data_IF_634389070359
#
_entry.id   IF_634389070359
#
_cell.length_a   1.000
_cell.length_b   1.000
_cell.length_c   1.000
_cell.angle_alpha   90.00
_cell.angle_beta   90.00
_cell.angle_gamma   90.00
#
_symmetry.space_group_name_H-M   'P 1'
#
loop_
_entity.id
_entity.type
_entity.pdbx_description
1 polymer ?
#
# COMPACT_ATOMS: atom_id res chain seq x y z
N UNK A 1 -14.18 0.20 9.12
CA UNK A 1 -13.37 -0.42 10.21
C UNK A 1 -11.73 -0.49 8.90
N UNK A 2 -10.50 0.48 9.32
CA UNK A 2 -9.61 0.27 8.62
C UNK A 2 -8.67 -0.99 9.38
N UNK A 3 -7.32 -1.38 8.92
CA UNK A 3 -6.92 -2.59 9.81
C UNK A 3 -6.31 -1.89 10.66
N UNK A 4 -5.30 -0.61 10.70
CA UNK A 4 -5.03 0.10 11.78
C UNK A 4 -6.23 -0.08 13.00
N UNK A 5 -7.81 0.25 13.03
CA UNK A 5 -8.22 0.82 13.40
C UNK A 5 -8.87 -0.91 14.23
N UNK A 6 -8.80 -2.54 12.91
CA UNK A 6 -8.80 -3.46 13.58
C UNK A 6 -8.10 -4.14 14.44
N UNK A 7 -6.61 -3.38 14.54
CA UNK A 7 -5.14 -4.04 14.91
C UNK A 7 -5.52 -3.36 16.26
N UNK A 8 -5.52 -1.96 17.12
CA UNK A 8 -6.50 -1.47 17.96
C UNK A 8 -7.34 -2.15 18.30
N UNK A 9 -8.28 -2.31 17.72
CA UNK A 9 -9.75 -3.51 19.03
C UNK A 9 -8.71 -4.37 19.04
N UNK A 10 -8.31 -5.67 18.64
CA UNK A 10 -8.15 -6.83 19.34
C UNK A 10 -6.76 -6.39 19.94
N UNK A 11 -5.97 -5.20 20.07
CA UNK A 11 -5.17 -5.23 21.13
C UNK A 11 -6.36 -4.66 22.34
N UNK A 12 -7.49 -3.81 22.40
CA UNK A 12 -7.86 -3.93 23.32
C UNK A 12 -8.47 -4.88 23.85
N UNK A 13 -8.85 -5.97 22.98
CA UNK A 13 -9.55 -6.77 23.45
C UNK A 13 -8.58 -7.80 24.42
N UNK A 14 -7.02 -7.93 23.82
CA UNK A 14 -6.16 -8.49 24.64
C UNK A 14 -5.85 -7.78 26.35
N UNK A 15 -5.80 -6.12 26.27
CA UNK A 15 -5.86 -5.50 27.27
C UNK A 15 -7.10 -5.94 28.17
N UNK A 16 -7.92 -5.91 27.63
CA UNK A 16 -9.43 -6.52 28.31
C UNK A 16 -9.46 -7.88 28.54
N UNK A 17 -8.52 -8.91 28.32
CA UNK A 17 -8.60 -10.23 28.52
C UNK A 17 -7.47 -10.03 29.72
N UNK A 18 -6.63 -9.47 29.80
CA UNK A 18 -5.48 -8.91 30.77
C UNK A 18 -6.12 -8.72 32.25
N UNK A 19 -7.17 -7.31 31.62
CA UNK A 19 -7.48 -6.53 33.14
C UNK A 19 -9.00 -7.80 33.93
N UNK A 20 -8.95 -8.58 33.70
CA UNK A 20 -10.31 -9.17 33.72
C UNK A 20 -9.87 -10.83 34.08
N UNK A 21 -8.64 -10.99 34.22
CA UNK A 21 -7.42 -12.00 34.84
C UNK A 21 -8.24 -12.92 34.01
N UNK A 22 -8.88 -13.07 32.48
CA UNK A 22 -9.14 -14.40 31.89
C UNK A 22 -7.77 -14.65 30.89
N UNK A 23 -6.92 -14.03 30.97
CA UNK A 23 -5.75 -14.32 30.15
C UNK A 23 -4.04 -13.37 31.51
N UNK A 24 -3.31 -14.91 31.76
CA UNK A 24 -2.37 -14.31 32.02
C UNK A 24 -1.02 -14.34 31.66
N UNK A 25 -0.88 -13.00 30.48
CA UNK A 25 0.04 -12.71 29.85
C UNK A 25 0.83 -11.27 29.68
N UNK A 26 1.84 -10.79 29.28
CA UNK A 26 2.21 -9.67 28.52
C UNK A 26 1.65 -8.78 28.03
N UNK A 27 0.76 -7.54 27.85
CA UNK A 27 0.10 -7.57 26.70
C UNK A 27 1.08 -6.62 26.18
N UNK A 28 0.69 -7.25 24.17
CA UNK A 28 1.69 -6.58 23.56
C UNK A 28 1.61 -5.22 23.32
N UNK A 29 2.89 -4.93 22.93
CA UNK A 29 2.92 -3.41 22.71
C UNK A 29 2.12 -2.79 21.20
N UNK A 30 1.95 -3.85 20.75
CA UNK A 30 1.25 -4.15 19.01
C UNK A 30 0.61 -5.31 18.74
N UNK A 31 -0.64 -5.78 17.98
CA UNK A 31 -1.14 -6.66 17.10
C UNK A 31 -1.25 -6.05 15.89
N UNK A 32 -0.59 -7.00 15.14
CA UNK A 32 -1.04 -7.03 13.97
C UNK A 32 -1.92 -7.96 12.99
N UNK A 33 -2.49 -7.00 11.99
CA UNK A 33 -3.68 -8.07 11.16
C UNK A 33 -2.96 -8.05 10.16
N UNK A 34 -3.55 -9.01 9.32
CA UNK A 34 -2.76 -9.43 7.79
C UNK A 34 -3.68 -9.46 6.94
N UNK A 35 -3.71 -9.05 5.96
CA UNK A 35 -5.07 -9.28 4.26
C UNK A 35 -4.85 -10.78 4.35
N UNK A 36 -5.96 -11.69 4.52
CA UNK A 36 -6.37 -12.98 4.07
C UNK A 36 -6.08 -13.27 2.30
N UNK A 37 -5.32 -14.00 2.05
CA UNK A 37 -5.05 -14.68 0.74
C UNK A 37 -5.92 -14.71 0.17
N UNK A 38 -5.69 -14.77 -1.45
CA UNK A 38 -7.32 -15.08 -2.41
C UNK A 38 -7.45 -16.66 -1.61
N UNK A 39 -9.06 -16.96 -1.40
CA UNK A 39 -9.82 -18.68 -0.87
C UNK A 39 -9.44 -18.37 -0.04
N UNK A 40 -8.93 -17.41 1.17
CA UNK A 40 -8.40 -17.70 2.81
C UNK A 40 -9.63 -16.99 3.50
N UNK A 41 -10.40 -17.54 4.77
CA UNK A 41 -11.15 -17.03 5.64
C UNK A 41 -11.34 -15.47 5.59
N UNK A 42 -12.30 -14.64 5.69
CA UNK A 42 -12.61 -13.28 5.99
C UNK A 42 -11.92 -12.23 5.04
N UNK A 43 -11.61 -10.99 5.35
CA UNK A 43 -11.15 -9.98 5.05
C UNK A 43 -9.40 -10.11 5.83
N UNK A 44 -9.61 -9.93 7.23
CA UNK A 44 -8.31 -10.26 7.85
C UNK A 44 -8.16 -11.18 8.59
N UNK A 45 -6.82 -11.46 8.96
CA UNK A 45 -6.19 -12.26 9.83
C UNK A 45 -5.41 -12.04 10.84
N UNK A 46 -5.39 -12.56 12.28
CA UNK A 46 -4.49 -12.02 13.28
C UNK A 46 -4.15 -13.31 13.98
N UNK A 47 -2.62 -13.46 13.84
CA UNK A 47 -1.97 -14.59 14.62
C UNK A 47 -1.61 -14.31 16.06
N UNK A 48 -2.02 -13.40 16.50
CA UNK A 48 -2.28 -12.99 17.94
C UNK A 48 -2.25 -14.47 19.04
N UNK A 49 -3.01 -14.73 18.99
CA UNK A 49 -3.42 -16.14 19.26
C UNK A 49 -2.36 -16.89 20.04
N UNK A 50 -1.95 -17.36 18.55
CA UNK A 50 -0.68 -18.14 18.63
C UNK A 50 0.74 -17.35 19.63
N UNK A 51 1.09 -16.49 19.95
CA UNK A 51 1.84 -15.14 20.25
C UNK A 51 1.58 -15.71 21.62
N UNK A 52 0.68 -15.26 21.92
CA UNK A 52 0.09 -15.22 23.34
C UNK A 52 0.22 -16.54 24.23
N UNK A 53 -0.43 -17.81 23.38
CA UNK A 53 -0.58 -19.37 23.26
C UNK A 53 0.11 -19.61 25.03
N UNK A 54 1.73 -19.61 24.57
CA UNK A 54 2.75 -20.01 25.01
C UNK A 54 2.74 -19.21 26.83
N UNK A 55 2.70 -17.92 26.78
CA UNK A 55 2.89 -16.76 27.80
C UNK A 55 1.68 -17.29 28.66
N UNK A 56 0.63 -17.47 28.04
CA UNK A 56 -0.89 -18.12 28.55
C UNK A 56 -0.68 -19.02 29.28
N UNK A 57 0.25 -20.31 29.26
CA UNK A 57 -0.26 -21.95 29.56
C UNK A 57 -1.21 -22.02 28.96
N UNK A 58 -1.84 -22.04 27.93
CA UNK A 58 -2.86 -22.49 26.96
C UNK A 58 -2.95 -22.67 25.77
N UNK A 59 -3.90 -23.19 25.41
CA UNK A 59 -3.86 -24.20 24.19
C UNK A 59 -4.38 -22.54 22.98
N UNK A 60 -3.54 -22.33 21.69
CA UNK A 60 -3.64 -21.05 20.88
C UNK A 60 -5.33 -21.09 20.55
N UNK A 61 -6.12 -22.18 20.24
CA UNK A 61 -7.76 -22.18 19.94
C UNK A 61 -8.03 -21.44 21.48
N UNK A 62 -7.95 -22.03 22.60
CA UNK A 62 -9.00 -21.17 23.57
C UNK A 62 -8.15 -19.79 23.84
N UNK A 63 -7.08 -19.33 23.62
CA UNK A 63 -6.83 -17.91 23.91
C UNK A 63 -7.57 -17.45 22.93
N UNK A 64 -7.47 -17.96 21.35
CA UNK A 64 -8.19 -17.53 19.76
C UNK A 64 -9.74 -17.26 20.93
N UNK A 65 -10.63 -18.17 21.78
CA UNK A 65 -11.94 -18.01 21.75
C UNK A 65 -12.05 -16.64 22.56
N UNK A 66 -11.18 -16.62 23.56
CA UNK A 66 -11.35 -15.66 24.65
C UNK A 66 -11.30 -14.47 24.09
N UNK A 67 -10.08 -14.22 23.12
CA UNK A 67 -10.04 -12.92 22.27
C UNK A 67 -11.25 -12.52 21.36
N UNK A 68 -11.70 -13.54 20.87
CA UNK A 68 -13.01 -13.60 19.82
C UNK A 68 -14.80 -13.25 20.64
N UNK A 69 -14.42 -13.53 21.63
CA UNK A 69 -15.70 -13.06 22.61
C UNK A 69 -16.07 -11.73 23.08
N UNK A 70 -14.52 -11.26 23.08
CA UNK A 70 -14.38 -9.77 23.56
C UNK A 70 -14.41 -8.78 22.36
N UNK A 71 -14.09 -9.32 21.05
CA UNK A 71 -14.14 -8.70 19.71
C UNK A 71 -15.05 -8.65 18.75
N UNK A 72 -16.15 -9.58 19.02
CA UNK A 72 -17.04 -9.96 18.49
C UNK A 72 -18.34 -8.92 18.76
N UNK A 73 -18.72 -7.99 17.96
CA UNK A 73 -19.79 -7.27 18.17
C UNK A 73 -19.25 -5.66 18.48
N UNK A 74 -17.65 -5.40 18.06
CA UNK A 74 -17.07 -4.26 18.30
C UNK A 74 -17.50 -3.81 16.56
N UNK A 75 -17.66 -2.37 16.76
CA UNK A 75 -18.16 -1.70 15.58
C UNK A 75 -17.17 -1.95 14.43
N UNK A 76 -17.73 -2.19 13.42
CA UNK A 76 -17.57 -2.86 12.03
C UNK A 76 -16.44 -3.90 11.55
N UNK A 77 -16.85 -4.70 12.63
CA UNK A 77 -16.40 -6.09 12.48
C UNK A 77 -17.83 -7.10 12.66
N UNK A 78 -18.35 -7.74 11.30
CA UNK A 78 -19.70 -8.38 10.91
C UNK A 78 -19.53 -9.66 11.06
N UNK A 79 -18.19 -10.36 11.34
CA UNK A 79 -17.92 -12.07 11.60
C UNK A 79 -16.77 -12.25 11.94
N UNK A 80 -16.66 -13.10 13.08
CA UNK A 80 -15.21 -13.84 13.36
C UNK A 80 -14.87 -15.21 13.57
N UNK A 81 -14.03 -16.08 12.94
CA UNK A 81 -14.08 -17.23 12.76
C UNK A 81 -12.68 -17.58 13.03
N UNK A 82 -12.24 -18.55 13.88
CA UNK A 82 -11.05 -19.10 14.77
C UNK A 82 -11.08 -20.41 13.38
N UNK A 83 -9.66 -20.00 12.46
CA UNK A 83 -9.30 -21.08 11.99
C UNK A 83 -7.86 -21.85 12.64
N UNK A 84 -7.41 -23.12 11.70
CA UNK A 84 -6.77 -23.86 11.96
C UNK A 84 -6.23 -23.88 13.13
N UNK A 85 -5.05 -23.63 14.42
CA UNK A 85 -4.67 -23.49 15.52
C UNK A 85 -5.00 -23.02 16.21
N UNK A 86 -5.59 -21.58 15.74
CA UNK A 86 -5.78 -20.08 16.66
C UNK A 86 -5.74 -18.99 15.99
N UNK A 87 -5.79 -19.14 14.64
CA UNK A 87 -6.05 -17.77 13.57
C UNK A 87 -7.53 -17.40 14.16
N UNK A 88 -7.12 -15.88 14.54
CA UNK A 88 -8.76 -15.15 14.38
C UNK A 88 -9.20 -14.29 12.91
N UNK A 89 -9.79 -14.55 12.08
CA UNK A 89 -10.25 -14.30 11.19
C UNK A 89 -11.42 -13.25 11.00
N UNK A 90 -11.38 -11.89 10.48
CA UNK A 90 -12.77 -10.67 10.17
C UNK A 90 -12.97 -10.93 9.06
N UNK A 91 -14.35 -11.23 9.10
CA UNK A 91 -15.31 -10.20 8.36
C UNK A 91 -15.86 -9.51 8.78
N UNK A 92 -15.47 -8.17 8.08
CA UNK A 92 -15.72 -6.54 8.27
C UNK A 92 -17.35 -6.26 7.99
N UNK A 93 -17.99 -5.77 8.65
CA UNK A 93 -19.70 -5.82 7.85
C UNK A 93 -19.55 -4.81 6.60
N UNK A 94 -19.49 -5.10 6.13
CA UNK A 94 -19.57 -4.54 4.39
C UNK A 94 -21.05 -3.50 4.39
N UNK A 95 -21.42 -2.98 5.31
CA UNK A 95 -22.13 -2.10 6.03
C UNK A 95 -21.35 -0.91 7.29
N UNK A 96 -19.69 -1.20 6.74
CA UNK A 96 -19.26 -0.30 7.15
C UNK A 96 -19.63 1.56 6.83
N UNK A 97 -20.04 1.71 8.27
CA UNK A 97 -20.85 3.34 8.45
C UNK A 97 -20.60 4.17 6.89
N UNK A 98 -21.32 4.42 6.01
CA UNK A 98 -20.89 5.62 5.40
C UNK A 98 -20.14 6.83 5.70
N UNK A 99 -20.00 6.68 6.69
CA UNK A 99 -19.45 8.30 7.54
C UNK A 99 -18.16 7.51 7.54
N UNK A 100 -17.41 6.31 7.71
CA UNK A 100 -15.96 5.96 7.95
C UNK A 100 -15.91 5.77 6.40
N UNK A 101 -16.82 5.63 5.26
CA UNK A 101 -16.11 5.72 3.84
C UNK A 101 -15.88 7.02 3.50
N UNK A 102 -16.52 8.04 4.08
CA UNK A 102 -16.40 9.09 3.77
C UNK A 102 -15.07 9.58 4.21
N UNK A 103 -15.22 9.44 5.69
CA UNK A 103 -14.09 9.81 6.31
C UNK A 103 -12.99 9.15 6.08
N UNK A 104 -12.63 8.08 5.10
CA UNK A 104 -11.54 7.83 4.44
C UNK A 104 -11.07 8.81 3.39
N UNK A 105 -12.14 8.92 2.41
CA UNK A 105 -11.83 9.87 1.21
C UNK A 105 -11.71 11.26 1.80
N UNK A 106 -11.94 11.73 2.31
CA UNK A 106 -11.95 12.78 2.54
C UNK A 106 -10.58 13.26 3.20
N UNK A 107 -9.95 11.79 4.03
CA UNK A 107 -8.17 11.71 4.75
C UNK A 107 -7.66 11.87 3.62
N UNK A 108 -7.82 11.17 2.34
CA UNK A 108 -7.15 10.73 1.32
C UNK A 108 -7.17 11.80 0.58
N UNK A 109 -8.15 12.51 0.50
CA UNK A 109 -8.36 13.79 -0.46
C UNK A 109 -7.43 15.05 -0.14
N UNK A 110 -7.69 15.19 1.50
CA UNK A 110 -6.99 15.96 2.56
C UNK A 110 -5.02 15.86 2.73
N UNK A 111 -4.35 14.61 2.96
CA UNK A 111 -3.58 14.36 2.30
C UNK A 111 -2.57 14.06 1.35
N UNK A 112 -3.40 14.16 0.09
CA UNK A 112 -2.84 14.36 -0.79
C UNK A 112 -1.95 13.00 -1.37
N UNK A 113 -0.68 13.56 -2.01
CA UNK A 113 0.14 12.81 -2.02
C UNK A 113 1.07 11.78 -0.63
N UNK A 114 0.37 12.62 0.69
CA UNK A 114 1.04 12.25 1.53
C UNK A 114 0.27 11.25 2.23
N UNK A 115 -1.04 11.05 1.93
CA UNK A 115 -1.97 10.24 2.35
C UNK A 115 -0.99 8.66 2.49
N UNK A 116 -1.26 7.84 4.04
CA UNK A 116 -0.37 6.75 4.14
C UNK A 116 0.93 6.90 4.72
N UNK A 117 1.44 8.18 4.59
CA UNK A 117 3.15 8.60 5.47
C UNK A 117 2.29 8.28 7.12
N UNK A 118 3.12 8.09 7.52
CA UNK A 118 3.30 7.84 9.04
C UNK A 118 4.83 8.06 9.92
N UNK A 119 4.87 7.41 11.05
CA UNK A 119 6.09 7.18 12.13
C UNK A 119 6.40 6.12 12.47
N UNK A 120 6.02 4.50 11.66
CA UNK A 120 6.73 3.49 12.50
C UNK A 120 8.00 3.18 12.10
N UNK A 121 8.71 4.20 11.62
CA UNK A 121 10.07 3.78 11.53
C UNK A 121 10.82 5.06 12.00
N UNK A 122 9.57 6.46 13.35
CA UNK A 122 10.27 7.82 13.97
C UNK A 122 11.58 6.80 14.84
N UNK A 123 12.96 7.76 14.49
CA UNK A 123 14.06 7.84 15.12
C UNK A 123 14.94 6.56 15.02
N UNK A 124 14.73 6.17 13.54
CA UNK A 124 15.58 5.26 13.04
C UNK A 124 16.56 6.05 12.14
N UNK A 125 17.92 5.53 12.31
CA UNK A 125 18.53 6.06 11.31
C UNK A 125 19.17 5.00 9.80
N UNK A 126 18.81 4.52 8.83
CA UNK A 126 19.16 3.65 8.22
C UNK A 126 20.11 3.83 7.26
N UNK A 127 21.49 3.32 7.42
CA UNK A 127 22.45 3.50 6.69
C UNK A 127 22.32 2.68 5.65
N UNK A 128 21.58 2.91 4.38
CA UNK A 128 21.80 1.79 2.65
C UNK A 128 23.07 2.12 2.55
N UNK A 129 23.57 0.84 2.06
CA UNK A 129 24.75 1.23 1.22
C UNK A 129 24.15 -0.27 -0.31
N UNK A 130 24.67 -0.03 -1.24
CA UNK A 130 24.45 -1.22 -2.97
C UNK A 130 25.69 -1.22 -3.85
N UNK A 131 26.05 -2.35 -4.04
CA UNK A 131 26.62 -2.62 -5.65
C UNK A 131 26.11 -1.18 -6.42
N UNK A 132 27.73 -0.98 -7.30
CA UNK A 132 27.08 -0.02 -8.34
C UNK A 132 26.90 -0.56 -9.63
N UNK A 133 25.14 -1.86 -9.42
CA UNK A 133 24.79 -2.28 -10.28
C UNK A 133 23.29 -1.47 -10.15
N UNK A 134 22.75 -1.48 -11.30
CA UNK A 134 21.39 -0.60 -12.10
C UNK A 134 20.57 -0.92 -11.21
N UNK A 135 20.19 -1.83 -10.35
CA UNK A 135 18.97 -2.67 -10.09
C UNK A 135 19.18 -2.46 -8.69
N UNK A 136 20.15 -2.64 -8.01
CA UNK A 136 20.73 -2.04 -6.88
C UNK A 136 20.41 -0.93 -6.31
N UNK A 137 21.05 -0.12 -7.00
CA UNK A 137 20.54 2.06 -7.19
C UNK A 137 19.24 2.10 -7.39
N UNK A 138 18.31 1.68 -7.80
CA UNK A 138 17.13 2.08 -7.66
C UNK A 138 16.44 1.47 -6.85
N UNK A 139 16.64 0.64 -6.56
CA UNK A 139 16.50 -0.23 -5.16
C UNK A 139 16.75 0.64 -3.90
N UNK A 140 17.82 1.11 -3.58
CA UNK A 140 18.42 1.56 -2.52
C UNK A 140 17.53 3.14 -2.37
N UNK A 141 17.13 3.54 -3.76
CA UNK A 141 16.64 4.54 -3.64
C UNK A 141 15.18 4.89 -3.35
N UNK A 142 14.53 3.81 -4.17
CA UNK A 142 13.49 3.58 -3.62
C UNK A 142 12.79 3.31 -2.25
N UNK A 143 13.81 2.18 -1.67
CA UNK A 143 13.82 2.37 0.05
C UNK A 143 13.89 3.45 0.51
N UNK A 144 14.87 4.20 0.53
CA UNK A 144 15.03 5.98 0.74
C UNK A 144 13.70 6.18 1.04
N UNK A 145 13.24 6.52 0.00
CA UNK A 145 11.84 7.60 -0.38
C UNK A 145 10.87 7.12 0.59
N UNK A 146 10.52 5.91 0.58
CA UNK A 146 9.60 4.91 0.83
C UNK A 146 9.82 5.50 2.47
N UNK A 147 11.07 4.58 3.27
CA UNK A 147 11.14 4.77 4.85
C UNK A 147 11.28 6.14 5.39
N UNK A 148 11.85 7.36 4.60
CA UNK A 148 11.78 8.31 4.85
C UNK A 148 9.55 8.61 5.16
N UNK A 149 9.16 8.63 3.87
CA UNK A 149 7.54 8.47 4.48
C UNK A 149 6.78 7.87 6.02
N UNK A 150 7.92 7.53 6.66
CA UNK A 150 7.71 5.97 7.58
C UNK A 150 8.27 7.13 9.31
N UNK A 151 8.98 7.96 8.57
CA UNK A 151 10.24 8.84 10.03
C UNK A 151 11.20 8.65 9.49
N UNK A 152 11.55 7.36 8.83
CA UNK A 152 12.95 7.42 8.97
C UNK A 152 14.10 8.71 8.18
N UNK A 153 15.33 8.70 9.26
CA UNK A 153 16.00 9.11 8.80
C UNK A 153 16.84 8.37 7.87
N UNK A 154 17.31 8.78 6.15
CA UNK A 154 17.97 8.06 5.69
C UNK A 154 18.81 8.14 5.01
N UNK A 155 20.22 7.32 4.98
CA UNK A 155 21.48 7.93 4.45
C UNK A 155 21.66 7.15 2.88
N UNK A 156 22.24 7.11 1.70
CA UNK A 156 22.25 6.47 0.88
C UNK A 156 23.80 6.58 0.35
N UNK A 157 24.38 5.41 0.43
CA UNK A 157 25.97 5.32 -0.27
C UNK A 157 26.34 4.01 -1.16
N UNK A 158 27.55 4.13 -2.03
CA UNK A 158 27.62 3.19 -3.17
C UNK A 158 28.50 2.65 -2.86
N UNK A 159 29.13 1.16 -3.32
CA UNK A 159 30.11 0.53 -2.86
C UNK A 159 30.48 0.85 -4.77
N UNK A 160 32.08 1.71 -4.53
CA UNK A 160 32.61 1.93 -5.85
C UNK A 160 32.36 3.64 -6.84
N UNK A 161 32.64 3.53 -7.36
CA UNK A 161 32.14 5.24 -8.19
C UNK A 161 30.58 5.03 -8.86
N UNK A 162 30.12 5.73 -8.85
CA UNK A 162 28.78 5.77 -9.18
C UNK A 162 28.79 5.99 -10.85
N UNK A 163 27.67 5.34 -11.33
CA UNK A 163 27.11 5.34 -12.99
C UNK A 163 26.59 6.97 -13.00
N UNK A 164 27.20 7.70 -13.97
CA UNK A 164 26.34 8.80 -14.38
C UNK A 164 25.01 9.07 -15.17
N UNK A 165 24.72 7.93 -15.75
CA UNK A 165 23.34 7.62 -15.83
C UNK A 165 21.91 7.61 -14.76
N UNK A 166 22.61 7.13 -13.40
CA UNK A 166 21.45 7.19 -12.50
C UNK A 166 20.95 8.48 -12.28
N UNK A 167 21.34 9.43 -12.35
CA UNK A 167 20.47 10.45 -12.15
C UNK A 167 19.26 10.36 -12.78
N UNK A 168 19.65 10.25 -14.11
CA UNK A 168 18.37 10.17 -15.14
C UNK A 168 17.01 8.99 -15.06
N UNK A 169 18.09 8.01 -14.03
CA UNK A 169 16.89 6.99 -13.32
C UNK A 169 16.09 7.72 -12.01
N UNK A 170 16.58 9.06 -11.98
CA UNK A 170 16.39 9.86 -10.81
C UNK A 170 16.53 9.05 -9.19
N UNK A 171 17.93 8.71 -9.43
CA UNK A 171 18.80 7.87 -8.43
C UNK A 171 19.91 8.78 -7.94
N UNK A 172 19.95 9.29 -6.70
CA UNK A 172 20.48 9.88 -6.31
C UNK A 172 21.54 9.49 -4.50
N UNK A 173 22.76 10.00 -4.91
CA UNK A 173 23.66 9.29 -3.37
C UNK A 173 23.65 10.18 -2.38
N UNK A 174 23.84 10.17 -0.89
CA UNK A 174 24.39 10.67 0.00
C UNK A 174 25.96 11.56 0.01
N UNK A 175 26.50 9.92 0.25
CA UNK A 175 27.82 9.79 0.49
C UNK A 175 28.43 8.82 -0.76
N UNK A 176 29.14 9.18 -1.50
CA UNK A 176 30.10 7.92 -2.23
C UNK A 176 31.36 7.51 -1.14
N UNK A 177 31.59 6.31 -0.69
CA UNK A 177 32.29 5.53 -0.15
C UNK A 177 32.00 4.67 0.87
N UNK A 178 32.55 3.68 1.94
CA UNK A 178 32.26 2.73 2.97
C UNK A 178 31.57 3.62 3.94
N UNK A 179 30.33 3.14 4.07
CA UNK A 179 29.54 3.87 5.27
C UNK A 179 30.46 3.74 7.01
N UNK A 180 30.29 4.50 7.53
CA UNK A 180 30.79 4.50 9.05
C UNK A 180 30.62 3.61 9.97
N UNK A 181 29.47 3.05 9.86
CA UNK A 181 28.61 1.48 10.46
C UNK A 181 27.94 1.20 9.91
N UNK A 182 28.18 -0.39 9.83
CA UNK A 182 27.25 -1.03 9.78
C UNK A 182 26.04 -1.33 8.75
N UNK A 183 26.36 -0.67 7.26
CA UNK A 183 25.24 -0.80 6.80
C UNK A 183 24.15 -1.23 6.14
N UNK A 184 22.93 -1.36 5.90
CA UNK A 184 22.14 -2.63 5.31
C UNK A 184 22.20 -2.24 4.08
N UNK A 185 23.16 -3.42 3.44
CA UNK A 185 23.04 -3.90 1.97
C UNK A 185 22.00 -3.91 0.80
N UNK A 186 22.03 -3.66 0.51
CA UNK A 186 20.89 -3.35 -0.47
C UNK A 186 21.01 -4.15 -1.88
N UNK A 187 21.32 -5.71 -1.81
CA UNK A 187 21.23 -6.49 -3.11
C UNK A 187 20.37 -7.00 -3.78
N UNK A 188 19.61 -6.71 -4.41
CA UNK A 188 18.53 -7.77 -5.39
C UNK A 188 19.46 -8.23 -6.31
N UNK A 189 18.44 -9.38 -6.88
CA UNK A 189 19.28 -9.90 -8.19
C UNK A 189 19.43 -8.97 -8.97
N UNK A 190 20.90 -9.08 -10.03
CA UNK A 190 21.35 -8.24 -10.58
C UNK A 190 20.59 -8.06 -12.01
N UNK A 191 20.22 -6.54 -12.32
CA UNK A 191 19.27 -6.57 -13.59
C UNK A 191 20.45 -7.36 -14.93
N UNK A 192 21.28 -7.39 -14.69
CA UNK A 192 22.03 -7.76 -16.35
C UNK A 192 22.33 -6.69 -17.32
N UNK A 193 22.43 -6.17 -16.87
CA UNK A 193 22.36 -4.17 -17.59
C UNK A 193 22.26 -3.20 -17.28
N UNK A 194 23.28 -2.36 -18.16
CA UNK A 194 23.29 -0.92 -17.47
C UNK A 194 22.54 0.04 -17.59
N UNK A 195 22.60 1.67 -17.04
CA UNK A 195 21.84 2.32 -17.06
C UNK A 195 21.09 2.44 -18.30
N UNK A 196 22.57 3.46 -19.07
CA UNK A 196 22.28 3.51 -20.14
C UNK A 196 21.43 3.01 -21.36
N UNK A 197 21.71 1.95 -21.26
CA UNK A 197 21.22 1.03 -21.87
C UNK A 197 19.41 0.51 -21.29
N UNK A 198 19.03 0.68 -20.22
CA UNK A 198 17.96 0.50 -19.87
C UNK A 198 17.37 1.90 -19.83
N UNK A 199 17.51 2.71 -20.34
CA UNK A 199 16.70 4.28 -20.61
C UNK A 199 16.90 4.25 -21.71
N UNK A 200 17.91 3.83 -22.85
CA UNK A 200 17.23 3.67 -24.18
C UNK A 200 16.27 2.92 -24.86
N UNK A 201 16.14 1.76 -24.25
CA UNK A 201 15.28 0.64 -24.55
C UNK A 201 13.67 0.96 -23.96
N UNK A 202 13.50 1.21 -22.82
CA UNK A 202 12.96 1.55 -21.81
C UNK A 202 12.31 3.01 -21.56
N UNK A 203 12.87 4.10 -21.65
CA UNK A 203 12.56 4.73 -20.68
C UNK A 203 13.44 4.63 -19.59
N UNK A 204 12.92 5.97 -18.16
CA UNK A 204 13.05 5.87 -17.03
C UNK A 204 11.76 5.27 -15.86
N UNK A 205 10.97 5.70 -16.43
CA UNK A 205 9.41 4.90 -15.60
C UNK A 205 9.26 3.62 -16.37
N UNK A 206 9.45 3.15 -17.42
CA UNK A 206 9.06 1.75 -17.60
C UNK A 206 10.40 0.56 -16.84
N UNK A 207 11.77 1.22 -17.08
CA UNK A 207 12.64 1.00 -16.98
C UNK A 207 12.74 0.46 -14.82
N UNK A 208 12.56 1.67 -13.94
CA UNK A 208 12.11 1.98 -12.65
C UNK A 208 10.90 0.63 -12.33
N UNK A 209 9.96 0.43 -13.28
CA UNK A 209 8.81 -0.30 -12.58
C UNK A 209 9.20 -1.71 -12.77
N UNK A 210 10.01 -1.99 -13.97
CA UNK A 210 10.66 -3.25 -14.77
C UNK A 210 11.75 -3.64 -13.31
N UNK A 211 12.49 -2.91 -12.79
CA UNK A 211 13.55 -3.10 -11.83
C UNK A 211 12.78 -3.22 -10.47
N UNK A 212 11.67 -2.82 -9.42
CA UNK A 212 11.64 -2.71 -8.20
C UNK A 212 9.82 -3.84 -8.43
N UNK A 213 9.08 -3.91 -9.43
CA UNK A 213 7.88 -4.45 -9.62
C UNK A 213 8.28 -6.45 -8.89
N UNK A 214 9.45 -7.00 -9.38
CA UNK A 214 9.45 -8.13 -8.82
C UNK A 214 10.48 -7.85 -7.69
N UNK A 215 9.71 -9.42 -6.78
CA UNK A 215 10.97 -9.32 -5.66
C UNK A 215 12.27 -9.19 -5.79
N UNK A 216 13.29 -8.59 -5.07
CA UNK A 216 14.29 -8.42 -4.50
C UNK A 216 15.05 -10.39 -5.41
N UNK A 217 14.50 -11.19 -4.85
CA UNK A 217 15.53 -12.26 -5.27
C UNK A 217 14.76 -13.07 -6.69
N UNK A 218 14.05 -12.35 -7.17
CA UNK A 218 13.25 -12.67 -8.51
C UNK A 218 14.00 -11.83 -9.33
N UNK A 219 14.27 -12.60 -10.83
CA UNK A 219 14.52 -11.94 -12.01
C UNK A 219 13.76 -10.71 -12.55
N UNK A 220 14.56 -9.52 -13.04
CA UNK A 220 13.72 -8.64 -13.41
C UNK A 220 13.64 -8.91 -14.80
N UNK A 221 12.22 -8.89 -15.69
CA UNK A 221 11.83 -8.91 -16.66
C UNK A 221 11.75 -7.35 -17.54
N UNK A 222 13.49 -7.37 -17.83
CA UNK A 222 13.41 -5.75 -18.71
C UNK A 222 13.16 -6.07 -20.21
N UNK A 223 12.04 -6.30 -20.57
CA UNK A 223 11.73 -6.57 -22.21
C UNK A 223 10.64 -5.57 -22.90
N UNK A 224 10.51 -5.28 -24.20
CA UNK A 224 9.31 -4.45 -24.15
C UNK A 224 8.33 -4.63 -23.69
N UNK A 225 7.72 -5.97 -23.44
CA UNK A 225 6.13 -5.54 -22.81
C UNK A 225 6.21 -4.26 -21.89
N UNK A 226 6.97 -3.99 -21.27
CA UNK A 226 6.81 -2.96 -20.26
C UNK A 226 6.65 -1.83 -21.04
N UNK A 227 6.50 -1.74 -22.40
CA UNK A 227 6.37 -0.32 -23.21
C UNK A 227 4.76 -0.51 -23.60
N UNK A 228 4.65 -1.77 -24.10
CA UNK A 228 2.84 -2.41 -24.22
C UNK A 228 1.70 -1.48 -23.78
N UNK A 229 1.46 -0.52 -24.16
CA UNK A 229 0.16 0.44 -23.82
C UNK A 229 -1.50 -0.57 -24.12
N UNK A 230 -1.39 -1.66 -22.69
CA UNK A 230 -2.22 -2.99 -22.64
C UNK A 230 -2.43 -2.80 -20.94
N UNK A 231 -3.47 -3.39 -20.76
CA UNK A 231 -4.17 -3.57 -19.45
C UNK A 231 -3.30 -5.07 -18.74
N UNK A 232 -2.76 -5.59 -19.31
CA UNK A 232 -1.67 -6.45 -19.49
C UNK A 232 -0.88 -6.21 -19.05
N UNK A 233 -0.33 -5.12 -19.29
CA UNK A 233 0.90 -4.56 -19.08
C UNK A 233 0.76 -3.50 -17.47
N UNK A 234 1.10 -3.52 -16.47
CA UNK A 234 1.19 -3.33 -14.79
C UNK A 234 1.49 -2.08 -14.76
N UNK A 235 2.62 -1.92 -15.48
CA UNK A 235 2.68 0.05 -15.64
C UNK A 235 1.50 0.72 -16.40
N UNK A 236 1.31 0.04 -17.44
CA UNK A 236 0.28 0.87 -18.25
C UNK A 236 -0.82 1.14 -17.56
N UNK A 237 -1.60 -0.53 -17.17
CA UNK A 237 -2.42 -0.11 -15.77
C UNK A 237 -2.41 0.98 -15.14
N UNK A 238 -1.86 0.81 -14.02
CA UNK A 238 -1.38 2.18 -12.71
C UNK A 238 -1.61 3.15 -13.76
N UNK A 239 -0.43 3.83 -14.27
CA UNK A 239 -0.61 4.89 -15.30
C UNK A 239 -1.58 5.70 -15.75
N UNK A 240 -2.73 4.46 -16.40
CA UNK A 240 -3.83 4.91 -16.93
C UNK A 240 -4.92 4.47 -16.37
N UNK A 241 -5.19 4.52 -15.14
CA UNK A 241 -6.14 4.38 -13.83
C UNK A 241 -5.81 5.69 -13.32
N UNK A 242 -4.50 6.30 -13.39
CA UNK A 242 -4.42 7.78 -12.61
C UNK A 242 -4.65 8.75 -13.19
N UNK A 243 -4.44 8.84 -15.29
CA UNK A 243 -4.95 9.59 -15.83
C UNK A 243 -6.32 9.00 -16.28
N UNK A 244 -6.83 8.34 -16.43
CA UNK A 244 -8.29 8.17 -16.29
C UNK A 244 -9.24 8.81 -15.25
N UNK A 245 -8.67 8.60 -13.95
CA UNK A 245 -8.69 9.63 -12.66
C UNK A 245 -9.10 11.20 -12.98
N UNK A 246 -8.09 11.27 -13.69
CA UNK A 246 -8.24 13.07 -14.05
C UNK A 246 -8.81 13.30 -14.61
N UNK A 247 -8.77 12.63 -15.86
CA UNK A 247 -10.08 12.39 -16.70
C UNK A 247 -11.54 12.50 -16.48
N UNK A 248 -11.93 11.78 -15.29
CA UNK A 248 -12.83 12.35 -15.13
C UNK A 248 -13.29 13.39 -14.42
N UNK A 249 -12.35 13.67 -13.71
CA UNK A 249 -12.60 14.93 -13.13
C UNK A 249 -12.53 16.02 -13.85
N UNK A 250 -11.92 16.08 -15.13
CA UNK A 250 -12.19 16.98 -16.07
C UNK A 250 -13.43 16.94 -16.88
N UNK A 251 -13.95 15.92 -17.05
CA UNK A 251 -15.14 15.90 -17.39
C UNK A 251 -16.19 16.24 -16.65
N UNK A 252 -16.54 15.95 -15.42
CA UNK A 252 -17.01 16.33 -14.49
C UNK A 252 -17.11 17.88 -14.40
N UNK A 253 -15.86 18.90 -14.53
CA UNK A 253 -15.91 20.38 -14.35
C UNK A 253 -16.28 20.78 -15.91
N UNK A 254 -16.22 19.92 -16.42
CA UNK A 254 -17.19 20.13 -18.40
C UNK A 254 -18.31 20.34 -17.97
N UNK A 255 -19.06 19.30 -17.66
CA UNK A 255 -20.53 19.17 -17.06
C UNK A 255 -20.48 20.00 -16.13
N UNK A 256 -20.41 21.24 -15.25
CA UNK A 256 -20.68 22.09 -14.49
C UNK A 256 -20.51 21.21 -12.71
N UNK A 257 -20.04 20.00 -12.36
CA UNK A 257 -19.98 19.93 -11.37
C UNK A 257 -18.37 19.39 -10.84
N UNK A 258 -18.16 19.13 -9.49
CA UNK A 258 -17.05 18.93 -8.74
C UNK A 258 -17.07 17.25 -7.76
N UNK A 259 -16.10 17.09 -7.25
CA UNK A 259 -16.36 15.93 -6.07
C UNK A 259 -16.83 16.29 -4.79
N UNK A 260 -17.57 15.17 -4.03
CA UNK A 260 -18.05 15.51 -3.32
C UNK A 260 -18.83 14.43 -2.44
N UNK A 261 -18.39 13.71 -1.58
CA UNK A 261 -18.86 12.93 -0.72
C UNK A 261 -19.95 12.72 0.01
N UNK A 262 -21.32 12.89 -0.82
CA UNK A 262 -22.89 12.84 -0.50
C UNK A 262 -23.47 12.62 0.01
N UNK A 263 -23.10 11.32 -0.90
CA UNK A 263 -23.96 9.77 -0.82
C UNK A 263 -22.64 8.53 -0.21
N UNK A 264 -23.62 7.74 -0.08
CA UNK A 264 -23.07 6.35 0.00
C UNK A 264 -22.78 5.46 -1.34
N UNK A 265 -21.23 5.26 -1.04
CA UNK A 265 -20.72 4.51 -2.16
C UNK A 265 -20.54 2.95 -2.56
N UNK A 266 -20.93 2.55 -3.01
CA UNK A 266 -21.16 0.94 -3.12
C UNK A 266 -19.54 0.34 -4.17
N UNK A 267 -18.58 1.02 -3.66
CA UNK A 267 -16.60 0.25 -4.09
C UNK A 267 -16.30 -0.19 -2.90
N UNK A 268 -16.79 -1.85 -2.72
CA UNK A 268 -16.13 -2.47 -1.58
C UNK A 268 -14.33 -2.35 -1.41
N UNK A 269 -14.07 -3.20 -2.62
CA UNK A 269 -12.92 -3.44 -3.09
C UNK A 269 -11.81 -2.40 -2.94
N UNK A 270 -12.67 -0.43 -3.89
CA UNK A 270 -11.59 -0.38 -4.09
C UNK A 270 -11.18 0.50 -2.74
N UNK A 271 -12.59 0.91 -1.73
CA UNK A 271 -12.77 1.42 -0.76
C UNK A 271 -11.72 0.56 0.53
N UNK A 272 -11.40 -0.69 0.30
CA UNK A 272 -10.52 -1.14 0.98
C UNK A 272 -8.99 -1.11 0.60
N UNK A 273 -8.73 -1.04 -0.68
CA UNK A 273 -7.76 -0.92 -1.71
C UNK A 273 -6.82 0.56 -0.68
N UNK A 274 -7.89 1.29 -0.83
CA UNK A 274 -7.55 2.97 -0.40
C UNK A 274 -7.23 2.88 0.88
N UNK A 275 -8.10 2.56 2.03
CA UNK A 275 -7.82 2.08 3.34
C UNK A 275 -6.66 1.38 4.11
N UNK A 276 -6.05 -0.02 2.67
CA UNK A 276 -4.93 -0.52 3.13
C UNK A 276 -3.43 -0.30 2.55
N UNK A 277 -3.53 1.33 2.08
CA UNK A 277 -2.26 1.60 1.65
C UNK A 277 -1.59 2.16 2.34
N UNK A 278 -1.66 2.55 3.72
CA UNK A 278 -0.63 3.22 4.72
C UNK A 278 -0.21 1.85 5.16
N UNK A 279 -1.15 0.72 5.68
CA UNK A 279 -0.29 -0.12 5.92
C UNK A 279 0.82 -1.03 5.15
N UNK A 280 0.11 -0.75 3.50
CA UNK A 280 1.43 -1.71 2.76
C UNK A 280 2.44 -0.47 2.45
N UNK A 281 1.97 0.74 2.85
CA UNK A 281 3.64 1.57 2.98
C UNK A 281 4.33 1.21 4.01
N UNK A 282 4.01 1.08 5.11
CA UNK A 282 4.64 1.10 6.24
C UNK A 282 5.31 -0.65 6.15
N UNK A 283 4.63 -1.42 5.73
CA UNK A 283 5.32 -3.36 5.25
C UNK A 283 6.06 -2.78 4.48
N UNK A 284 5.78 -1.87 3.23
CA UNK A 284 7.24 -1.79 2.21
C UNK A 284 8.35 -1.36 2.92
N UNK A 285 8.14 -0.23 3.58
CA UNK A 285 9.33 0.04 4.61
C UNK A 285 10.17 -1.05 5.77
N UNK A 286 9.41 -1.51 6.50
CA UNK A 286 10.04 -2.46 7.09
C UNK A 286 10.48 -3.31 6.89
N UNK A 287 10.07 -4.38 5.50
CA UNK A 287 10.73 -5.42 5.14
C UNK A 287 11.40 -4.61 3.92
N UNK A 288 11.71 -3.88 3.63
CA UNK A 288 12.63 -3.21 2.73
C UNK A 288 12.02 -3.79 1.59
N UNK A 289 11.31 -3.79 1.14
CA UNK A 289 10.70 -4.23 0.03
C UNK A 289 9.65 -3.74 -1.38
N UNK A 290 10.17 -3.25 -2.06
CA UNK A 290 9.36 -2.00 -2.64
C UNK A 290 8.22 -2.41 -3.60
N UNK A 291 8.71 -3.69 -3.99
CA UNK A 291 7.71 -4.31 -5.03
C UNK A 291 6.64 -4.58 -3.95
N UNK A 292 6.11 -4.39 -2.76
CA UNK A 292 4.76 -4.28 -2.22
C UNK A 292 3.81 -3.10 -2.63
N UNK A 293 4.50 -2.02 -2.40
CA UNK A 293 4.04 -1.13 -2.92
C UNK A 293 3.12 -0.80 -4.08
N UNK A 294 4.49 -1.35 -5.13
CA UNK A 294 3.86 -1.85 -6.85
C UNK A 294 2.58 -2.79 -7.17
N UNK A 295 2.25 -3.58 -6.46
CA UNK A 295 1.54 -4.35 -6.43
C UNK A 295 0.42 -4.06 -5.56
N UNK A 296 0.34 -3.56 -4.73
CA UNK A 296 -0.43 -2.64 -4.06
C UNK A 296 -1.17 -1.32 -5.15
N UNK A 297 -0.42 -0.82 -5.77
CA UNK A 297 -0.97 0.01 -6.70
C UNK A 297 -1.48 -0.67 -7.76
N UNK A 298 -1.16 -2.19 -8.39
CA UNK A 298 -1.52 -2.81 -9.47
C UNK A 298 -3.31 -2.99 -8.17
N UNK A 299 -3.47 -3.23 -7.65
CA UNK A 299 -4.43 -3.43 -6.42
C UNK A 299 -5.61 -2.73 -6.83
N UNK A 300 -4.86 -1.61 -6.60
CA UNK A 300 -5.89 -0.15 -6.38
C UNK A 300 -6.19 0.31 -7.84
N UNK A 301 -5.35 0.23 -9.10
CA UNK A 301 -6.05 0.12 -10.46
C UNK A 301 -6.62 -0.80 -11.14
N UNK A 302 -6.80 -1.95 -10.68
CA UNK A 302 -7.69 -3.40 -11.13
C UNK A 302 -9.21 -2.71 -10.39
N UNK A 303 -9.02 -2.46 -9.09
CA UNK A 303 -10.27 -1.91 -8.23
C UNK A 303 -11.15 -0.61 -8.94
N UNK A 304 -10.19 -0.04 -9.10
CA UNK A 304 -10.26 1.32 -9.81
C UNK A 304 -11.49 1.08 -11.13
N UNK A 305 -10.71 0.20 -12.34
CA UNK A 305 -11.73 -0.27 -13.31
C UNK A 305 -13.07 -0.91 -12.89
N UNK A 306 -12.57 -1.84 -11.84
CA UNK A 306 -13.86 -2.72 -11.69
C UNK A 306 -15.18 -1.54 -10.80
N UNK A 307 -14.72 -0.31 -10.36
CA UNK A 307 -15.64 0.10 -9.77
C UNK A 307 -16.20 0.99 -10.89
N UNK A 308 -15.10 1.71 -12.11
CA UNK A 308 -15.86 2.71 -12.86
C UNK A 308 -16.71 1.76 -14.08
N UNK A 309 -16.50 0.15 -14.13
CA UNK A 309 -17.37 -0.64 -15.12
C UNK A 309 -18.86 -0.94 -14.15
N UNK A 310 -18.61 -0.82 -12.95
CA UNK A 310 -20.06 -1.14 -12.15
C UNK A 310 -20.93 0.22 -11.88
N UNK A 311 -20.48 1.23 -11.78
CA UNK A 311 -20.72 2.28 -11.23
C UNK A 311 -19.87 3.70 -12.04
N UNK A 312 -20.02 4.23 -13.03
CA UNK A 312 -19.33 5.20 -13.72
C UNK A 312 -19.95 6.55 -12.99
N UNK A 313 -18.85 7.97 -12.68
CA UNK A 313 -18.62 8.52 -11.41
C UNK A 313 -19.63 9.95 -12.62
N UNK A 314 -19.18 9.93 -14.25
CA UNK A 314 -20.08 10.60 -14.80
C UNK A 314 -21.40 10.21 -15.36
N UNK A 315 -22.33 11.36 -15.43
CA UNK A 315 -23.63 10.79 -15.97
C UNK A 315 -23.50 10.69 -17.52
N UNK A 316 -24.21 9.47 -17.66
CA UNK A 316 -24.56 9.29 -19.41
C UNK A 316 -25.88 9.44 -19.57
N UNK A 317 -25.96 9.82 -21.34
CA UNK A 317 -26.85 10.41 -22.35
C UNK A 317 -27.44 11.58 -21.23
N UNK A 318 -28.70 11.43 -21.06
CA UNK A 318 -29.42 12.65 -20.76
C UNK A 318 -29.59 12.69 -19.22
N UNK A 319 -29.02 12.04 -18.40
CA UNK A 319 -28.77 11.76 -16.74
C UNK A 319 -27.82 13.27 -16.27
N UNK A 320 -28.69 13.94 -15.48
CA UNK A 320 -28.16 14.78 -14.64
C UNK A 320 -27.17 14.74 -13.93
N UNK A 321 -26.10 15.58 -13.56
CA UNK A 321 -25.06 15.13 -12.18
C UNK A 321 -26.01 14.76 -11.49
N UNK A 322 -25.68 14.47 -9.76
CA UNK A 322 -26.36 13.89 -8.80
C UNK A 322 -25.20 14.18 -8.13
N UNK A 323 -25.87 14.01 -6.19
CA UNK A 323 -25.34 13.48 -5.39
C UNK A 323 -24.37 12.25 -5.52
N UNK A 324 -24.92 10.96 -5.91
CA UNK A 324 -24.62 9.91 -6.78
C UNK A 324 -23.20 10.12 -7.33
N UNK A 325 -23.26 10.86 -8.25
CA UNK A 325 -21.79 11.35 -9.35
C UNK A 325 -20.79 12.07 -8.70
N UNK A 326 -21.27 12.91 -7.58
CA UNK A 326 -20.20 13.61 -6.82
C UNK A 326 -19.46 13.12 -6.36
N UNK A 327 -20.00 11.97 -5.67
CA UNK A 327 -19.23 11.03 -4.83
C UNK A 327 -18.81 9.94 -5.04
N UNK A 328 -19.44 9.17 -5.83
CA UNK A 328 -18.48 8.44 -7.07
C UNK A 328 -16.97 8.93 -7.20
N UNK A 329 -17.31 10.63 -8.11
CA UNK A 329 -15.79 11.46 -8.38
C UNK A 329 -15.28 11.42 -7.29
N UNK A 330 -15.58 11.63 -5.95
CA UNK A 330 -14.43 12.26 -4.93
C UNK A 330 -13.49 10.72 -4.76
N UNK A 331 -14.38 9.51 -5.23
CA UNK A 331 -13.84 8.01 -4.73
C UNK A 331 -13.00 7.79 -6.03
N UNK A 332 -12.96 8.02 -7.08
CA UNK A 332 -12.11 8.42 -8.26
C UNK A 332 -10.92 8.95 -8.23
N UNK A 333 -11.39 10.40 -7.35
CA UNK A 333 -9.88 10.97 -7.33
C UNK A 333 -9.18 10.93 -5.84
N UNK A 334 -9.55 10.46 -4.93
CA UNK A 334 -8.66 9.48 -3.64
C UNK A 334 -8.08 8.01 -4.69
N UNK A 335 -8.63 7.38 -5.52
CA UNK A 335 -7.87 6.59 -6.24
C UNK A 335 -6.51 7.09 -6.83
N UNK A 336 -7.01 8.40 -8.01
CA UNK A 336 -6.11 8.89 -8.44
C UNK A 336 -4.61 9.66 -7.54
N UNK A 337 -5.09 10.15 -6.12
CA UNK A 337 -4.43 10.23 -5.36
C UNK A 337 -3.19 9.47 -4.82
N UNK A 338 -3.93 8.02 -4.55
CA UNK A 338 -3.07 7.11 -4.07
C UNK A 338 -2.20 6.53 -5.30
N UNK A 339 -2.66 6.46 -6.52
CA UNK A 339 -1.90 6.30 -7.72
C UNK A 339 -1.01 7.07 -7.58
N UNK A 340 -0.82 8.25 -7.64
CA UNK A 340 -0.15 9.75 -7.80
C UNK A 340 1.18 9.61 -6.78
N UNK A 341 0.92 9.58 -5.65
CA UNK A 341 1.63 9.16 -4.28
C UNK A 341 2.43 8.30 -4.48
N UNK A 342 1.77 7.27 -4.67
CA UNK A 342 2.74 5.74 -4.58
C UNK A 342 3.66 5.51 -6.30
N UNK A 343 3.10 6.28 -7.41
CA UNK A 343 4.01 5.70 -8.19
C UNK A 343 5.21 7.27 -7.94
N UNK A 344 5.02 8.33 -7.27
CA UNK A 344 5.97 9.05 -7.03
C UNK A 344 7.04 8.83 -6.10
N UNK A 345 7.03 7.68 -5.66
CA UNK A 345 7.48 6.72 -3.95
C UNK A 345 8.20 6.01 -4.69
N UNK A 346 7.73 5.74 -6.18
CA UNK A 346 8.85 4.63 -6.96
C UNK A 346 9.59 5.23 -7.46
N UNK A 347 9.65 6.74 -7.68
CA UNK A 347 10.15 7.52 -8.92
C UNK A 347 9.71 7.38 -10.11
N UNK A 348 8.40 7.59 -10.41
CA UNK A 348 7.93 6.90 -11.27
C UNK A 348 6.70 8.58 -11.99
N UNK A 349 6.85 8.63 -13.06
CA UNK A 349 6.13 9.23 -13.81
C UNK A 349 4.42 9.71 -13.53
N UNK A 350 3.48 9.72 -12.91
CA UNK A 350 1.86 10.10 -12.89
C UNK A 350 1.71 10.93 -14.09
N UNK A 351 1.09 10.63 -15.10
CA UNK A 351 0.71 11.39 -15.88
C UNK A 351 -0.64 11.97 -15.89
N UNK A 352 -1.29 13.71 -15.89
CA UNK A 352 -2.30 13.74 -16.29
C UNK A 352 -3.08 12.72 -17.82
N UNK A 353 -2.56 12.47 -18.64
CA UNK A 353 -2.87 12.17 -20.40
C UNK A 353 -1.92 10.83 -20.26
N UNK A 354 -2.44 9.83 -20.75
CA UNK A 354 -1.53 8.73 -21.53
C UNK A 354 -2.12 8.37 -22.79
#
# INVERSE_FOLDING_TARGET
>A
MTPAELSRTVLRAVRRAVDEEALRVPVPARVRVERTRPGGNGDYACAVALQLAGAAARPAREVAEILRDRVTGAPGIGRVEITGPGFLNFTLDASADARVRDALVQDVLARGARYGHGDTLAGDMLQLSHTGEVRAAVTAHALRTIARTQGALVRTGCDGSPDPDWARLGVDIDAPGEPAASPIVVRPLPAGAVASELLERLGPDAARWGLLRPAGHDRAPLDGELLVQSAGNPLFLVRYAHSRARALTRGAALLGFDSSYDEDVDAPALLRALADYPEALAAAARHRAPDRLARHLEDVAHAFFDFQDAASPLPVGDEKPSAAHRSRLAVAEAAGTVLAGGLSLLGISAPEHL
#
